data_IF_331516659368
#
_entry.id   IF_331516659368
#
_cell.length_a   1.000
_cell.length_b   1.000
_cell.length_c   1.000
_cell.angle_alpha   90.00
_cell.angle_beta   90.00
_cell.angle_gamma   90.00
#
_symmetry.space_group_name_H-M   'P 1'
#
loop_
_entity.id
_entity.type
_entity.pdbx_description
1 polymer ?
#
# COMPACT_ATOMS: atom_id res chain seq x y z
N UNK A 1 20.48 -1.48 -29.41
CA UNK A 1 19.57 -0.24 -29.09
C UNK A 1 18.55 -0.54 -29.27
N UNK A 2 17.57 -1.26 -27.71
CA UNK A 2 16.10 -1.57 -28.43
C UNK A 2 15.53 -0.45 -27.41
N UNK A 3 15.11 0.04 -27.78
CA UNK A 3 14.12 1.18 -27.00
C UNK A 3 12.54 0.32 -26.69
N UNK A 4 12.85 0.85 -24.95
CA UNK A 4 11.48 0.29 -24.17
C UNK A 4 10.34 1.17 -24.73
N UNK A 5 9.29 0.30 -25.00
CA UNK A 5 8.40 1.44 -25.56
C UNK A 5 7.74 2.25 -23.96
N UNK A 6 7.52 3.70 -24.45
CA UNK A 6 6.71 4.17 -23.47
C UNK A 6 6.05 4.38 -22.39
N UNK A 7 5.99 3.81 -21.61
CA UNK A 7 4.87 3.77 -20.74
C UNK A 7 3.55 4.81 -20.89
N UNK A 8 2.45 4.79 -21.55
CA UNK A 8 1.50 5.73 -21.82
C UNK A 8 0.40 5.39 -21.07
N UNK A 9 0.24 5.07 -19.40
CA UNK A 9 -1.08 5.02 -18.27
C UNK A 9 -0.94 5.92 -17.35
N UNK A 10 -1.48 7.11 -17.39
CA UNK A 10 -1.52 7.66 -16.41
C UNK A 10 -1.82 7.05 -14.93
N UNK A 11 -2.38 6.04 -15.15
CA UNK A 11 -2.85 5.42 -13.85
C UNK A 11 -2.16 4.26 -13.74
N UNK A 12 -1.12 4.05 -14.35
CA UNK A 12 -0.01 2.95 -14.23
C UNK A 12 1.07 3.76 -13.07
N UNK A 13 0.67 4.71 -13.36
CA UNK A 13 1.67 6.21 -12.81
C UNK A 13 1.57 5.97 -11.08
N UNK A 14 0.52 6.28 -10.75
CA UNK A 14 -0.45 6.25 -9.41
C UNK A 14 -1.07 5.33 -8.68
N UNK A 15 -0.87 4.11 -8.73
CA UNK A 15 -1.17 2.93 -7.73
C UNK A 15 0.11 2.25 -7.00
N UNK A 16 0.08 2.65 -5.03
CA UNK A 16 0.67 2.09 -4.61
C UNK A 16 0.58 0.55 -4.52
N UNK A 17 1.34 -0.17 -5.04
CA UNK A 17 1.69 -1.68 -5.09
C UNK A 17 3.04 -2.04 -4.31
N UNK A 18 2.60 -3.62 -4.36
CA UNK A 18 3.63 -4.46 -3.81
C UNK A 18 3.82 -5.34 -4.90
N UNK A 19 5.50 -5.80 -4.99
CA UNK A 19 5.94 -7.15 -6.09
C UNK A 19 4.64 -8.42 -5.59
N UNK A 20 4.53 -9.05 -6.92
CA UNK A 20 3.75 -10.46 -6.67
C UNK A 20 3.85 -11.62 -5.36
N UNK A 21 5.35 -11.61 -4.97
CA UNK A 21 5.84 -12.60 -4.19
C UNK A 21 5.99 -12.16 -2.68
N UNK A 22 5.53 -10.59 -2.59
CA UNK A 22 5.37 -10.34 -1.21
C UNK A 22 4.34 -10.81 -0.88
N UNK A 23 5.14 -11.07 1.08
CA UNK A 23 4.01 -12.45 1.53
C UNK A 23 2.98 -11.37 2.63
N UNK A 24 2.64 -12.23 3.08
CA UNK A 24 0.78 -11.90 4.00
C UNK A 24 0.56 -12.65 4.89
N UNK A 25 -0.01 -12.55 5.58
CA UNK A 25 -0.17 -13.67 6.89
C UNK A 25 -2.12 -13.67 6.86
N UNK A 26 -2.41 -14.82 6.33
CA UNK A 26 -4.20 -15.18 6.83
C UNK A 26 -4.17 -15.24 8.19
N UNK A 27 -5.33 -15.23 8.21
CA UNK A 27 -5.98 -15.46 9.62
C UNK A 27 -5.96 -16.80 10.45
N UNK A 28 -5.86 -17.55 9.17
CA UNK A 28 -5.07 -19.25 9.98
C UNK A 28 -3.93 -19.80 9.57
N UNK A 29 -2.69 -18.43 10.01
CA UNK A 29 -1.81 -18.25 9.99
C UNK A 29 -0.91 -18.58 9.40
N UNK A 30 -1.61 -19.14 7.66
CA UNK A 30 -0.24 -19.30 7.09
C UNK A 30 -0.03 -18.11 6.69
N UNK A 31 1.41 -17.99 5.64
CA UNK A 31 2.18 -16.75 4.70
C UNK A 31 1.98 -17.54 3.21
N UNK A 32 0.83 -16.31 2.37
CA UNK A 32 0.94 -16.67 1.54
C UNK A 32 1.37 -15.36 0.50
N UNK A 33 1.67 -15.32 -0.48
CA UNK A 33 2.42 -14.67 -1.83
C UNK A 33 0.96 -13.75 -2.50
N UNK A 34 1.01 -12.14 -1.98
CA UNK A 34 0.16 -11.03 -2.85
C UNK A 34 -0.87 -11.35 -4.20
N UNK A 35 -0.14 -12.01 -4.74
CA UNK A 35 -0.41 -12.73 -6.21
C UNK A 35 -1.47 -13.86 -6.02
N UNK A 36 -1.18 -14.75 -4.55
CA UNK A 36 -2.29 -16.34 -4.20
C UNK A 36 -3.43 -15.35 -3.39
N UNK A 37 -3.31 -13.93 -2.73
CA UNK A 37 -4.44 -13.60 -1.99
C UNK A 37 -5.69 -13.20 -3.11
N UNK A 38 -7.08 -13.71 -2.48
CA UNK A 38 -7.93 -13.36 -2.92
C UNK A 38 -9.28 -12.14 -2.32
N UNK A 39 -10.49 -11.57 -3.02
CA UNK A 39 -11.14 -10.90 -2.05
C UNK A 39 -11.92 -11.82 -1.13
N UNK A 40 -12.21 -11.61 -0.23
CA UNK A 40 -12.51 -12.36 0.87
C UNK A 40 -11.47 -13.31 2.17
N UNK A 41 -10.30 -12.91 1.51
CA UNK A 41 -9.43 -13.54 2.32
C UNK A 41 -8.88 -12.56 3.93
N UNK A 42 -9.22 -13.24 4.49
CA UNK A 42 -8.61 -12.21 5.94
C UNK A 42 -6.85 -12.11 6.33
N UNK A 43 -6.40 -10.97 6.20
CA UNK A 43 -5.11 -10.57 6.19
C UNK A 43 -4.93 -10.03 7.57
N UNK A 44 -3.41 -10.36 8.03
CA UNK A 44 -3.33 -9.20 9.00
C UNK A 44 -3.31 -7.78 8.59
N UNK A 45 -3.67 -6.55 9.31
CA UNK A 45 -3.54 -5.42 9.07
C UNK A 45 -3.58 -5.07 10.59
N UNK A 46 -3.46 -3.58 10.36
CA UNK A 46 -3.49 -2.41 11.74
C UNK A 46 -4.69 -1.82 12.01
N UNK A 47 -6.13 -2.17 13.09
CA UNK A 47 -6.72 -1.67 13.55
C UNK A 47 -6.49 -0.20 13.62
N UNK A 48 -7.91 0.46 13.59
CA UNK A 48 -7.84 1.97 14.35
C UNK A 48 -7.24 2.51 15.47
N UNK A 49 -7.10 1.11 16.29
CA UNK A 49 -6.58 1.24 17.96
C UNK A 49 -5.32 1.26 17.56
N UNK A 50 -4.29 1.03 16.51
CA UNK A 50 -3.12 0.68 16.70
C UNK A 50 -2.92 -0.70 16.67
N UNK A 51 -3.98 -1.19 17.17
CA UNK A 51 -3.52 -2.78 17.30
C UNK A 51 -3.24 -3.76 15.75
N UNK A 52 -3.19 -5.03 16.20
CA UNK A 52 -2.73 -5.78 14.69
C UNK A 52 -4.54 -6.19 15.35
N UNK A 53 -4.67 -6.69 13.88
CA UNK A 53 -6.31 -7.46 13.69
C UNK A 53 -5.85 -7.84 12.44
N UNK A 54 -7.14 -8.88 11.91
CA UNK A 54 -7.52 -9.30 10.68
C UNK A 54 -8.16 -8.93 10.20
N UNK A 55 -8.48 -7.83 8.88
CA UNK A 55 -8.90 -7.69 7.82
C UNK A 55 -9.18 -8.22 6.76
N UNK A 56 -10.47 -8.17 6.35
CA UNK A 56 -11.08 -8.82 4.70
C UNK A 56 -10.50 -7.66 3.84
N UNK A 57 -9.86 -9.09 3.06
CA UNK A 57 -9.18 -8.15 1.36
C UNK A 57 -10.67 -7.93 0.76
N UNK A 58 -11.22 -6.28 0.56
CA UNK A 58 -12.45 -6.10 -0.31
C UNK A 58 -12.40 -6.91 -1.78
N UNK A 59 -11.28 -6.07 -2.39
CA UNK A 59 -10.96 -5.96 -4.02
C UNK A 59 -9.60 -5.85 -4.10
N UNK A 60 -8.50 -5.83 -5.30
CA UNK A 60 -7.62 -5.44 -5.57
C UNK A 60 -7.70 -3.76 -6.46
N UNK A 61 -7.32 -3.17 -6.11
CA UNK A 61 -7.21 -1.23 -6.56
C UNK A 61 -6.22 -1.11 -7.78
N UNK A 62 -5.48 -2.62 -8.23
CA UNK A 62 -4.25 -2.72 -8.84
C UNK A 62 -3.57 -4.11 -8.87
N UNK A 63 -3.97 -4.99 -10.04
CA UNK A 63 -3.47 -6.23 -10.28
C UNK A 63 -3.14 -6.42 -11.48
N UNK A 64 -1.89 -6.60 -11.46
CA UNK A 64 -0.78 -6.38 -12.74
C UNK A 64 0.18 -7.75 -13.12
N UNK A 65 0.00 -8.95 -12.64
CA UNK A 65 0.38 -10.17 -12.64
C UNK A 65 1.71 -10.26 -13.43
N UNK A 66 1.74 -9.63 -14.72
CA UNK A 66 3.63 -9.96 -16.10
C UNK A 66 3.95 -8.34 -16.02
N UNK A 67 3.86 -7.41 -15.13
CA UNK A 67 4.53 -6.17 -15.08
C UNK A 67 5.91 -6.07 -14.03
N UNK A 68 6.56 -5.49 -15.00
CA UNK A 68 8.02 -5.45 -14.20
C UNK A 68 8.41 -4.19 -13.51
N UNK A 69 8.14 -3.35 -12.44
CA UNK A 69 8.22 -2.57 -11.37
C UNK A 69 9.34 -2.13 -11.01
N UNK A 70 9.78 -1.26 -10.89
CA UNK A 70 10.68 -0.73 -9.64
C UNK A 70 9.62 -0.04 -8.43
N UNK A 71 10.66 -0.85 -6.98
CA UNK A 71 10.31 -0.82 -5.61
C UNK A 71 11.49 -0.19 -4.82
N UNK A 72 10.52 0.70 -4.26
CA UNK A 72 11.19 0.99 -3.03
C UNK A 72 11.75 0.07 -1.89
N UNK A 73 12.58 -0.47 -1.57
CA UNK A 73 13.04 -1.50 -0.80
C UNK A 73 13.47 -0.72 0.60
N UNK A 74 12.80 -0.92 2.10
CA UNK A 74 12.63 -0.57 3.07
C UNK A 74 13.53 -1.53 3.72
N UNK A 75 14.62 -1.74 4.56
CA UNK A 75 15.13 -2.86 5.20
C UNK A 75 14.99 -2.37 6.89
N UNK A 76 14.50 -2.84 7.75
CA UNK A 76 14.59 -2.57 8.95
C UNK A 76 15.72 -3.23 9.90
N UNK A 77 16.26 -3.34 10.81
CA UNK A 77 16.88 -3.94 12.21
C UNK A 77 16.08 -3.77 13.43
N UNK A 78 16.04 -4.73 14.02
CA UNK A 78 15.46 -4.79 15.29
C UNK A 78 14.01 -5.01 15.39
N UNK A 79 13.34 -5.61 14.83
CA UNK A 79 13.67 -7.18 13.79
C UNK A 79 14.10 -6.89 11.99
N UNK A 80 14.67 -7.59 11.91
CA UNK A 80 15.00 -7.16 10.52
C UNK A 80 13.91 -7.64 9.83
N UNK A 81 13.60 -6.75 8.78
CA UNK A 81 12.54 -7.23 7.81
C UNK A 81 12.86 -6.53 6.69
N UNK A 82 12.21 -6.55 5.41
CA UNK A 82 12.56 -6.05 4.44
C UNK A 82 11.09 -5.80 3.53
N UNK A 83 11.00 -5.31 3.11
CA UNK A 83 9.70 -4.34 2.45
C UNK A 83 9.77 -4.11 1.13
N UNK A 84 9.33 -4.34 0.30
CA UNK A 84 9.52 -3.88 -1.31
C UNK A 84 8.04 -3.01 -1.42
N UNK A 85 7.96 -1.75 -1.76
CA UNK A 85 6.41 -1.42 -2.18
C UNK A 85 6.83 0.25 -3.19
N UNK A 86 6.18 -0.02 -3.87
CA UNK A 86 6.10 1.59 -4.88
C UNK A 86 6.50 2.69 -4.71
N UNK A 87 7.40 3.70 -4.92
CA UNK A 87 7.48 5.15 -4.27
C UNK A 87 6.93 5.93 -4.08
N UNK A 88 4.91 5.98 -4.28
CA UNK A 88 4.23 6.55 -3.86
C UNK A 88 3.46 5.98 -2.97
N UNK A 89 3.49 4.45 -2.21
CA UNK A 89 3.07 4.00 -1.88
C UNK A 89 3.01 4.74 0.07
N UNK A 90 2.15 4.77 0.54
CA UNK A 90 2.42 5.07 2.02
C UNK A 90 2.48 3.89 2.81
N UNK A 91 3.48 4.50 3.80
CA UNK A 91 4.01 3.68 4.96
C UNK A 91 3.75 4.80 6.35
N UNK A 92 3.59 4.00 7.41
CA UNK A 92 3.86 4.74 8.76
C UNK A 92 4.99 4.66 9.23
N UNK A 93 5.56 6.10 9.85
CA UNK A 93 6.85 6.26 9.96
C UNK A 93 6.51 7.49 11.33
N UNK A 94 7.44 6.79 12.07
CA UNK A 94 8.11 7.61 13.45
C UNK A 94 9.31 8.18 13.37
N UNK A 95 9.89 9.34 14.07
CA UNK A 95 10.95 9.75 14.35
C UNK A 95 12.32 8.98 15.28
N UNK A 96 10.89 8.81 16.44
CA UNK A 96 11.00 8.09 17.39
C UNK A 96 10.37 6.84 18.10
N UNK A 97 11.16 6.14 18.45
CA UNK A 97 10.69 4.25 19.02
C UNK A 97 9.81 4.49 20.02
N UNK A 98 9.76 5.57 20.80
CA UNK A 98 8.38 5.70 22.29
C UNK A 98 7.09 6.30 21.61
N UNK A 99 7.12 6.43 19.98
CA UNK A 99 5.98 7.29 20.00
C UNK A 99 4.70 6.08 19.89
N UNK A 100 3.65 6.22 19.81
CA UNK A 100 2.60 4.93 20.40
C UNK A 100 2.34 4.89 18.71
N UNK A 101 1.76 3.67 18.29
CA UNK A 101 1.86 3.03 16.77
C UNK A 101 0.55 4.22 16.30
N UNK A 102 -0.60 4.90 17.15
CA UNK A 102 -1.30 5.54 16.31
C UNK A 102 -0.81 7.21 16.00
N UNK A 103 0.05 7.39 16.49
CA UNK A 103 0.99 8.50 16.14
C UNK A 103 1.88 8.53 14.95
N UNK A 104 2.23 7.59 14.63
CA UNK A 104 2.92 7.00 13.12
C UNK A 104 2.59 8.03 12.39
N UNK A 105 2.92 9.19 11.61
CA UNK A 105 2.67 9.50 10.07
C UNK A 105 2.52 8.28 9.09
N UNK A 106 1.38 8.91 8.06
CA UNK A 106 1.65 8.58 6.78
C UNK A 106 2.85 9.30 5.74
N UNK A 107 3.92 8.20 5.31
CA UNK A 107 5.06 8.84 4.70
C UNK A 107 4.97 8.10 3.47
N UNK A 108 5.09 8.65 2.04
CA UNK A 108 5.16 8.35 0.67
C UNK A 108 6.93 7.44 1.20
N UNK A 109 6.66 6.23 0.79
CA UNK A 109 8.43 5.53 0.50
C UNK A 109 9.52 5.55 0.04
N UNK A 110 9.05 7.06 -0.76
CA UNK A 110 10.15 7.64 -1.19
C UNK A 110 10.91 9.06 -0.23
N UNK A 111 10.12 9.03 0.23
CA UNK A 111 10.67 9.89 1.57
C UNK A 111 10.61 8.92 2.59
N UNK A 112 10.77 8.30 2.97
CA UNK A 112 11.47 7.34 3.66
C UNK A 112 13.04 7.39 3.98
N UNK A 113 13.62 7.59 5.17
CA UNK A 113 15.05 8.03 5.20
C UNK A 113 15.69 6.62 6.33
N UNK A 114 16.92 6.60 6.15
CA UNK A 114 17.65 5.24 7.46
C UNK A 114 17.30 6.32 8.55
N UNK A 115 17.29 5.62 9.76
CA UNK A 115 17.25 6.44 11.35
C UNK A 115 15.34 6.69 11.72
N UNK A 116 14.71 6.56 10.74
CA UNK A 116 13.26 6.47 11.12
C UNK A 116 12.91 5.56 11.59
N UNK A 117 11.42 4.88 12.01
CA UNK A 117 10.90 3.82 12.52
C UNK A 117 9.70 3.40 11.65
N UNK A 118 9.42 2.45 11.20
CA UNK A 118 8.25 1.44 10.91
C UNK A 118 7.70 0.83 11.98
N UNK A 119 6.45 0.37 11.40
CA UNK A 119 5.76 -0.32 12.40
C UNK A 119 5.48 -2.07 11.69
N UNK A 120 6.09 -3.14 12.78
CA UNK A 120 6.60 -4.27 12.51
C UNK A 120 5.58 -5.36 13.02
N UNK A 121 4.84 -6.29 12.88
CA UNK A 121 4.41 -6.50 13.56
C UNK A 121 5.45 -7.99 14.21
N UNK A 122 5.28 -7.92 15.15
CA UNK A 122 5.98 -8.98 16.36
C UNK A 122 5.07 -9.41 17.65
N UNK A 123 6.07 -9.98 18.72
CA UNK A 123 5.24 -10.85 19.80
C UNK A 123 5.60 -9.71 20.85
N UNK A 124 5.07 -8.28 21.94
CA UNK A 124 3.45 -8.61 21.93
C UNK A 124 2.30 -7.89 21.25
N UNK A 125 2.49 -7.83 19.45
CA UNK A 125 1.58 -6.83 18.86
C UNK A 125 2.96 -6.08 17.52
N UNK A 126 2.33 -4.78 17.21
CA UNK A 126 3.06 -3.80 16.76
C UNK A 126 3.92 -3.41 17.23
N UNK A 127 5.30 -3.29 16.84
CA UNK A 127 6.36 -2.55 17.63
C UNK A 127 7.08 -1.46 16.52
N UNK A 128 7.49 -0.86 16.96
CA UNK A 128 8.94 0.17 16.01
C UNK A 128 9.89 -0.45 15.86
N UNK A 129 10.36 -0.32 14.43
CA UNK A 129 11.69 -0.88 13.70
C UNK A 129 12.47 -0.23 13.27
N UNK A 130 13.80 -0.02 13.71
CA UNK A 130 14.48 1.08 13.39
C UNK A 130 14.85 0.76 11.23
N UNK A 131 14.55 1.64 10.65
CA UNK A 131 14.97 1.85 9.06
C UNK A 131 16.42 1.74 9.06
N UNK A 132 17.07 0.49 8.74
CA UNK A 132 18.15 0.79 8.33
C UNK A 132 18.75 1.08 6.95
N UNK A 133 18.28 0.65 5.68
CA UNK A 133 18.78 1.27 4.28
C UNK A 133 17.37 1.38 3.73
N UNK A 134 17.62 1.71 2.73
CA UNK A 134 16.50 2.35 1.45
C UNK A 134 17.11 2.22 -0.16
N UNK A 135 16.86 1.31 -0.59
CA UNK A 135 17.42 0.93 -2.39
C UNK A 135 16.17 0.46 -2.57
N UNK A 136 16.70 0.66 -4.30
CA UNK A 136 15.55 0.21 -5.14
C UNK A 136 15.86 -1.15 -6.08
N UNK A 137 14.68 -1.79 -6.10
CA UNK A 137 14.91 -2.95 -6.77
C UNK A 137 13.37 -3.23 -7.75
N UNK A 138 13.67 -4.29 -8.86
CA UNK A 138 13.37 -3.93 -10.22
C UNK A 138 12.49 -5.72 -9.65
N UNK A 139 11.49 -5.28 -9.75
CA UNK A 139 10.28 -7.33 -9.18
C UNK A 139 9.15 -7.33 -10.29
N UNK A 140 8.49 -8.65 -10.49
CA UNK A 140 7.49 -9.10 -11.29
C UNK A 140 6.02 -8.75 -10.19
N UNK A 141 5.40 -8.47 -11.07
CA UNK A 141 3.64 -8.30 -10.88
C UNK A 141 3.67 -6.97 -10.06
N UNK A 142 2.67 -6.34 -9.87
CA UNK A 142 2.25 -5.09 -9.09
C UNK A 142 0.69 -5.53 -8.64
N UNK A 143 0.53 -5.64 -7.21
CA UNK A 143 -0.11 -5.65 -6.71
C UNK A 143 -1.23 -5.01 -5.54
N UNK A 144 -2.21 -4.35 -5.46
CA UNK A 144 -2.98 -3.45 -4.48
C UNK A 144 -4.04 -3.81 -4.26
N UNK A 145 -4.25 -4.40 -3.05
CA UNK A 145 -5.07 -5.29 -2.35
C UNK A 145 -5.43 -3.89 -0.94
N UNK A 146 -7.24 -3.96 -0.96
CA UNK A 146 -7.69 -2.75 -0.57
C UNK A 146 -8.34 -3.71 0.36
N UNK A 147 -8.16 -3.71 1.61
CA UNK A 147 -9.15 -4.33 3.01
C UNK A 147 -10.07 -3.23 3.96
N UNK A 148 -10.73 -3.92 4.53
CA UNK A 148 -12.20 -3.23 5.00
C UNK A 148 -10.91 -1.96 6.08
N UNK A 149 -10.17 -2.16 6.76
CA UNK A 149 -8.99 -1.22 7.81
C UNK A 149 -8.53 0.03 7.04
N UNK A 150 -7.97 -0.40 5.82
CA UNK A 150 -7.56 0.45 4.66
C UNK A 150 -5.78 0.57 4.83
N UNK A 151 -5.17 -0.84 6.26
CA UNK A 151 -4.16 -1.21 6.01
C UNK A 151 -3.62 -2.31 5.67
N UNK A 152 -2.47 -2.83 5.94
CA UNK A 152 -2.49 -4.00 5.63
C UNK A 152 -0.88 -4.26 6.10
N UNK A 153 -0.32 -5.61 6.39
CA UNK A 153 0.74 -5.92 6.58
C UNK A 153 1.31 -7.36 5.68
N UNK A 154 2.68 -6.54 5.22
CA UNK A 154 3.40 -7.40 4.27
C UNK A 154 5.04 -7.74 4.66
N UNK A 155 5.18 -8.26 4.51
CA UNK A 155 6.79 -8.57 5.07
C UNK A 155 6.53 -8.84 6.73
N UNK A 156 5.68 -8.50 7.19
CA UNK A 156 5.69 -8.12 8.84
C UNK A 156 5.83 -6.59 8.80
N UNK A 157 5.56 -6.03 8.01
CA UNK A 157 5.82 -4.38 7.97
C UNK A 157 4.15 -3.81 7.66
N UNK A 158 4.09 -2.69 8.76
CA UNK A 158 2.81 -2.29 8.33
C UNK A 158 2.39 -1.14 7.01
N UNK A 159 1.73 -1.35 6.19
CA UNK A 159 1.55 -0.57 5.12
C UNK A 159 0.15 0.25 5.19
N UNK A 160 0.04 1.41 4.35
CA UNK A 160 -1.22 2.12 4.01
C UNK A 160 -1.72 1.09 2.98
N UNK A 161 -3.47 0.57 2.77
CA UNK A 161 -3.95 0.42 1.15
C UNK A 161 -3.70 1.26 -0.15
N UNK A 162 -3.48 2.22 0.59
CA UNK A 162 -3.57 3.74 -0.15
C UNK A 162 -1.94 4.43 -0.56
N UNK A 163 -2.11 4.92 -1.48
CA UNK A 163 -1.11 5.98 -2.40
C UNK A 163 -1.55 7.24 -3.02
N UNK A 164 -0.50 7.46 -3.40
CA UNK A 164 -0.71 8.70 -4.35
C UNK A 164 -1.06 10.02 -3.33
N UNK A 165 -1.75 9.81 -2.30
CA UNK A 165 -2.56 10.87 -1.87
C UNK A 165 -1.87 11.01 -0.20
N UNK A 166 -1.07 12.01 0.66
CA UNK A 166 -0.47 11.90 1.60
C UNK A 166 -1.26 11.75 2.73
N UNK A 167 -2.82 11.98 2.97
CA UNK A 167 -3.39 11.55 3.80
C UNK A 167 -4.48 10.35 3.91
N UNK A 168 -3.70 9.76 4.84
CA UNK A 168 -4.23 8.52 5.00
C UNK A 168 -5.82 8.20 5.35
N UNK A 169 -6.12 8.90 6.16
CA UNK A 169 -7.57 9.20 6.65
C UNK A 169 -8.42 9.62 5.60
N UNK A 170 -8.10 10.32 4.94
CA UNK A 170 -8.89 11.43 3.68
C UNK A 170 -8.82 10.34 2.70
N UNK A 171 -7.98 9.52 1.76
CA UNK A 171 -7.93 8.47 1.70
C UNK A 171 -8.96 6.96 2.05
N UNK A 172 -9.12 6.89 2.82
CA UNK A 172 -10.06 6.02 3.66
C UNK A 172 -11.28 6.38 3.66
N UNK A 173 -11.75 7.63 3.74
CA UNK A 173 -13.47 8.25 3.72
C UNK A 173 -13.31 8.30 2.61
N UNK A 174 -12.82 8.64 1.21
CA UNK A 174 -13.01 8.39 0.21
C UNK A 174 -13.20 7.52 -0.58
N UNK A 175 -12.48 6.11 0.16
CA UNK A 175 -13.26 4.55 -0.19
C UNK A 175 -13.86 3.97 1.07
N UNK A 176 -14.49 5.02 1.72
CA UNK A 176 -15.93 4.50 2.71
C UNK A 176 -17.14 4.04 1.73
N UNK A 177 -17.59 4.82 0.55
CA UNK A 177 -18.68 4.12 -0.21
C UNK A 177 -18.22 2.32 -0.61
N UNK A 178 -16.92 2.32 -1.13
CA UNK A 178 -17.16 0.85 -2.07
C UNK A 178 -17.02 0.00 -0.63
N UNK A 179 -16.52 0.59 0.17
CA UNK A 179 -16.79 -0.49 1.83
C UNK A 179 -17.95 -1.20 2.03
N UNK A 180 -18.53 0.30 2.04
CA UNK A 180 -20.11 0.29 2.54
C UNK A 180 -20.60 -0.54 1.62
N UNK A 181 -20.63 -0.47 -0.30
CA UNK A 181 -21.22 -1.19 -0.93
C UNK A 181 -20.92 -2.65 -0.75
N UNK A 182 -19.91 -3.43 -0.69
CA UNK A 182 -19.12 -4.70 -0.40
C UNK A 182 -19.84 -4.87 0.73
N UNK A 183 -19.84 -4.87 1.80
CA UNK A 183 -20.45 -4.78 2.94
C UNK A 183 -22.18 -5.22 2.67
N UNK A 184 -22.73 -4.58 1.95
CA UNK A 184 -24.26 -4.65 1.67
C UNK A 184 -24.47 -5.98 0.31
N UNK A 185 -23.30 -5.77 -0.56
CA UNK A 185 -23.92 -6.66 -1.25
C UNK A 185 -22.75 -8.00 -1.70
N UNK A 186 -23.02 -8.94 -0.40
CA UNK A 186 -22.64 -9.86 -0.53
C UNK A 186 -22.62 -10.84 -1.69
N UNK A 187 -21.31 -11.15 -2.37
CA UNK A 187 -21.31 -12.16 -3.35
C UNK A 187 -21.29 -12.44 -4.71
N UNK A 188 -20.89 -11.58 -5.39
CA UNK A 188 -20.41 -11.41 -6.88
C UNK A 188 -19.80 -10.64 -7.62
N UNK A 189 -18.35 -9.89 -7.59
CA UNK A 189 -18.00 -9.49 -7.94
C UNK A 189 -16.33 -9.72 -8.15
N UNK A 190 -16.33 -10.37 -9.06
CA UNK A 190 -14.62 -10.55 -9.46
C UNK A 190 -14.58 -9.26 -10.62
N UNK A 191 -13.57 -8.73 -10.25
CA UNK A 191 -13.00 -7.82 -10.92
C UNK A 191 -11.97 -8.53 -11.84
N UNK A 192 -12.11 -8.01 -13.02
CA UNK A 192 -10.79 -8.29 -13.82
C UNK A 192 -9.13 -8.19 -13.87
N UNK A 193 -8.69 -8.03 -14.10
CA UNK A 193 -6.99 -7.90 -13.88
C UNK A 193 -7.01 -6.37 -14.51
N UNK A 194 -5.82 -5.71 -13.72
CA UNK A 194 -5.74 -3.94 -13.99
C UNK A 194 -6.26 -3.05 -12.90
N UNK A 195 -6.15 -1.87 -13.37
CA UNK A 195 -6.53 -0.73 -12.07
C UNK A 195 -7.71 -0.61 -11.77
N UNK A 196 -8.63 -1.30 -10.95
CA UNK A 196 -9.72 -0.68 -10.43
C UNK A 196 -10.30 1.03 -11.23
N UNK A 197 -11.88 1.29 -11.83
CA UNK A 197 -11.95 2.40 -12.17
C UNK A 197 -12.28 3.65 -11.41
N UNK A 198 -12.70 3.05 -9.85
CA UNK A 198 -12.82 4.08 -9.00
C UNK A 198 -11.59 4.37 -8.15
N UNK A 199 -10.70 3.82 -7.98
CA UNK A 199 -9.36 4.71 -7.80
C UNK A 199 -9.07 5.96 -8.77
N UNK A 200 -9.15 5.61 -10.34
CA UNK A 200 -9.07 6.38 -11.23
C UNK A 200 -10.12 7.58 -11.36
N UNK A 201 -11.01 7.50 -11.10
CA UNK A 201 -11.86 8.83 -10.72
C UNK A 201 -12.00 9.09 -9.37
N UNK A 202 -11.28 8.68 -8.35
CA UNK A 202 -11.25 9.48 -7.02
C UNK A 202 -10.13 10.45 -7.25
N UNK A 203 -8.63 10.10 -7.86
CA UNK A 203 -7.76 11.06 -8.36
C UNK A 203 -8.44 11.90 -9.46
N UNK A 204 -8.74 11.87 -10.24
CA UNK A 204 -9.58 12.56 -10.98
C UNK A 204 -10.40 14.16 -9.92
N UNK A 205 -11.27 13.39 -9.21
CA UNK A 205 -12.00 14.71 -8.49
C UNK A 205 -11.13 15.10 -7.16
N UNK A 206 -10.05 14.42 -7.13
CA UNK A 206 -9.22 14.55 -5.64
C UNK A 206 -8.09 15.76 -6.43
N UNK A 207 -7.70 15.46 -7.52
CA UNK A 207 -7.22 16.82 -8.49
C UNK A 207 -8.09 17.92 -8.79
N UNK A 208 -9.09 18.07 -8.95
CA UNK A 208 -10.25 19.11 -9.05
C UNK A 208 -10.24 19.77 -7.48
N UNK A 209 -10.36 19.13 -6.19
CA UNK A 209 -10.76 19.70 -5.08
C UNK A 209 -9.94 19.85 -4.04
N UNK A 210 -8.79 19.01 -4.20
CA UNK A 210 -7.27 19.30 -3.06
C UNK A 210 -6.03 19.83 -3.74
N UNK A 211 -5.70 20.81 -2.76
CA UNK A 211 -4.04 21.20 -3.16
C UNK A 211 -3.36 20.63 -3.53
N UNK A 212 -2.69 21.34 -4.89
CA UNK A 212 -1.47 20.63 -4.95
C UNK A 212 -0.46 19.43 -4.70
N UNK A 213 -0.12 20.29 -3.20
CA UNK A 213 0.70 19.30 -1.73
C UNK A 213 0.39 18.31 -1.51
N UNK A 214 -0.56 17.85 -1.67
CA UNK A 214 -1.66 16.95 -1.03
C UNK A 214 -1.49 15.10 -1.97
N UNK A 215 -0.79 15.54 -2.85
CA UNK A 215 -0.47 14.63 -4.05
C UNK A 215 1.26 14.23 -4.57
N UNK A 216 1.57 13.30 -4.40
CA UNK A 216 2.97 12.90 -4.65
C UNK A 216 3.54 12.84 -5.79
N UNK A 217 4.59 13.85 -6.38
CA UNK A 217 5.04 14.53 -7.82
C UNK A 217 4.80 12.96 -8.83
N UNK A 218 4.85 12.03 -8.10
CA UNK A 218 5.25 10.69 -9.47
C UNK A 218 3.64 10.42 -10.00
N UNK A 219 2.53 10.73 -8.91
CA UNK A 219 1.40 10.78 -9.33
C UNK A 219 0.84 11.75 -10.55
N UNK A 220 1.58 12.52 -10.38
CA UNK A 220 1.55 14.19 -11.34
C UNK A 220 1.95 14.22 -12.80
N UNK A 221 2.84 13.57 -12.66
CA UNK A 221 3.29 13.11 -14.26
C UNK A 221 2.75 12.96 -15.54
N UNK A 222 2.33 13.40 -16.12
CA UNK A 222 1.02 13.23 -17.26
C UNK A 222 0.23 14.73 -17.76
N UNK A 223 0.55 15.68 -17.31
CA UNK A 223 -0.25 16.89 -17.85
C UNK A 223 0.53 17.67 -18.69
N UNK A 224 1.81 17.73 -19.52
CA UNK A 224 2.65 18.50 -19.98
C UNK A 224 2.90 18.51 -21.59
N UNK A 225 2.28 19.02 -22.67
CA UNK A 225 2.53 18.97 -23.95
C UNK A 225 2.59 18.22 -24.53
#
# INVERSE_FOLDING_TARGET
MSLLPAEHSAAAKTGGCFPAGAQVRLESGARVALSAVRPGDRVLAMGEDGNPTFSDVLIFLDREPDRLRAFQVIETQDPPRRLALTPAHLLFTANNHTEPAAHFRATFASQVQPGQYVLVAGVPGLQPARVAAVSTHVALGAYAPLTRHGTLVVEDVVASCFAAVADHHLAQLAFWPLRLFHSLAWGSWTPGEGVHWYPQLLYRLGRLLLEEGSFHSLGVAGAGS
#
